data_IF_997399149976
#
_entry.id   IF_997399149976
#
_cell.length_a   1.000
_cell.length_b   1.000
_cell.length_c   1.000
_cell.angle_alpha   90.00
_cell.angle_beta   90.00
_cell.angle_gamma   90.00
#
_symmetry.space_group_name_H-M   'P 1'
#
loop_
_entity.id
_entity.type
_entity.pdbx_description
1 polymer ?
#
# COMPACT_ATOMS: atom_id res chain seq x y z
N UNK A 1 10.45 13.74 8.29
CA UNK A 1 11.99 13.55 8.47
C UNK A 1 12.37 12.05 8.81
N UNK A 2 13.13 11.63 8.03
CA UNK A 2 14.21 9.91 8.77
C UNK A 2 14.98 10.83 9.49
N UNK A 3 15.29 9.68 10.30
CA UNK A 3 16.49 10.18 11.65
C UNK A 3 17.60 9.84 10.48
N UNK A 4 18.47 10.59 11.53
CA UNK A 4 20.24 10.18 11.89
C UNK A 4 20.61 8.77 11.85
N UNK A 5 21.78 8.33 11.16
CA UNK A 5 21.82 6.80 11.39
C UNK A 5 21.43 6.28 10.68
N UNK A 6 19.54 6.18 10.29
CA UNK A 6 18.66 5.44 8.97
C UNK A 6 19.70 4.88 8.42
N UNK A 7 19.52 3.43 8.18
CA UNK A 7 19.93 2.92 6.53
C UNK A 7 19.04 2.79 5.75
N UNK A 8 19.24 3.08 4.63
CA UNK A 8 18.40 3.63 3.38
C UNK A 8 19.15 2.54 2.09
N UNK A 9 18.51 2.62 1.28
CA UNK A 9 18.97 1.73 -0.17
C UNK A 9 18.59 2.96 -1.03
N UNK A 10 19.69 3.36 -1.87
CA UNK A 10 19.53 4.18 -3.40
C UNK A 10 18.97 3.67 -4.52
N UNK A 11 17.74 4.16 -4.69
CA UNK A 11 16.53 3.55 -5.77
C UNK A 11 16.79 4.46 -7.09
N UNK A 12 17.07 5.60 -7.23
CA UNK A 12 17.76 5.89 -8.14
C UNK A 12 18.59 7.00 -8.62
N UNK A 13 18.92 7.57 -9.53
CA UNK A 13 19.96 9.18 -9.64
C UNK A 13 19.52 9.88 -10.65
N UNK A 14 18.55 10.42 -9.81
CA UNK A 14 17.99 11.75 -10.75
C UNK A 14 18.80 12.51 -11.32
N UNK A 15 19.90 13.19 -10.50
CA UNK A 15 20.60 14.04 -10.70
C UNK A 15 21.80 13.88 -11.31
N UNK A 16 22.06 12.39 -12.09
CA UNK A 16 23.43 12.00 -12.53
C UNK A 16 24.77 12.01 -11.58
N UNK A 17 24.68 11.98 -10.41
CA UNK A 17 25.70 11.62 -9.33
C UNK A 17 26.70 10.97 -9.12
N UNK A 18 26.31 9.73 -10.29
CA UNK A 18 26.91 8.76 -10.22
C UNK A 18 26.80 8.03 -8.80
N UNK A 19 25.45 7.40 -8.45
CA UNK A 19 24.95 7.05 -7.17
C UNK A 19 25.16 5.87 -7.40
N UNK A 20 26.12 4.99 -6.53
CA UNK A 20 25.34 3.31 -6.58
C UNK A 20 23.99 2.77 -6.44
N UNK A 21 23.27 2.68 -7.28
CA UNK A 21 22.23 2.19 -6.99
C UNK A 21 21.52 0.69 -6.54
N UNK A 22 21.13 0.46 -5.73
CA UNK A 22 21.03 -0.32 -5.12
C UNK A 22 21.56 -0.98 -4.02
N UNK A 23 22.91 0.54 -3.63
CA UNK A 23 23.28 -0.40 -2.63
C UNK A 23 22.90 0.19 -1.02
N UNK A 24 23.34 0.35 -0.26
CA UNK A 24 23.07 0.95 1.02
C UNK A 24 23.52 2.23 1.28
N UNK A 25 22.97 3.00 2.18
CA UNK A 25 23.47 4.29 2.92
C UNK A 25 23.11 4.69 4.00
N UNK A 26 23.51 5.67 5.14
CA UNK A 26 23.06 6.26 6.39
C UNK A 26 22.97 7.46 5.81
N UNK A 27 21.76 8.06 6.27
CA UNK A 27 21.53 9.57 6.34
C UNK A 27 22.88 10.00 7.70
N UNK A 28 23.37 10.87 6.93
CA UNK A 28 24.25 11.66 7.99
C UNK A 28 24.09 13.11 8.31
N UNK A 29 23.17 14.07 7.80
CA UNK A 29 22.80 15.22 7.72
C UNK A 29 21.55 15.11 7.41
N UNK A 30 20.71 16.40 7.13
CA UNK A 30 19.95 17.30 6.62
C UNK A 30 20.56 18.51 5.72
N UNK A 31 20.04 18.44 4.69
CA UNK A 31 19.97 20.25 4.19
C UNK A 31 19.02 21.33 4.85
N UNK A 32 18.96 22.10 5.05
CA UNK A 32 17.95 23.27 5.52
C UNK A 32 17.14 24.25 4.60
N UNK A 33 18.24 23.86 3.62
CA UNK A 33 17.99 25.17 2.68
C UNK A 33 16.62 24.64 1.80
N UNK A 34 15.33 25.66 2.24
CA UNK A 34 14.19 24.76 1.69
C UNK A 34 14.12 25.12 -0.13
N UNK A 35 15.28 26.28 -0.29
CA UNK A 35 15.12 26.25 -2.32
C UNK A 35 16.75 24.85 -2.90
N UNK A 36 17.11 24.16 -2.10
CA UNK A 36 17.68 23.48 -2.55
C UNK A 36 16.69 21.89 -2.62
N UNK A 37 17.14 21.02 -4.21
CA UNK A 37 16.23 20.40 -4.46
C UNK A 37 17.19 18.88 -3.50
N UNK A 38 17.86 18.80 -3.21
CA UNK A 38 18.40 18.21 -2.34
C UNK A 38 18.23 17.70 -0.99
N UNK A 39 17.35 17.11 -0.19
CA UNK A 39 16.90 16.76 1.79
C UNK A 39 18.08 15.99 2.31
N UNK A 40 18.74 15.29 1.96
CA UNK A 40 19.79 14.18 2.68
C UNK A 40 21.11 14.39 2.20
N UNK A 41 22.24 14.31 3.12
CA UNK A 41 23.44 13.84 2.81
C UNK A 41 23.86 12.57 3.89
N UNK A 42 24.22 11.95 2.72
CA UNK A 42 24.12 10.21 2.69
C UNK A 42 25.59 9.81 2.83
N UNK A 43 25.90 8.64 4.01
CA UNK A 43 27.31 8.00 3.59
C UNK A 43 27.12 6.72 2.89
N UNK A 44 27.81 6.67 1.91
CA UNK A 44 27.63 5.36 0.98
C UNK A 44 29.23 4.65 0.87
N UNK A 45 29.04 3.20 2.38
CA UNK A 45 30.35 2.53 2.69
C UNK A 45 30.82 2.22 1.35
N UNK A 46 30.42 1.17 0.41
CA UNK A 46 30.79 0.82 -0.55
C UNK A 46 31.53 2.27 -1.78
N UNK A 47 31.28 2.99 -2.18
CA UNK A 47 31.65 3.81 -2.33
C UNK A 47 32.83 4.82 -1.64
N UNK A 48 32.86 4.82 -0.42
CA UNK A 48 33.80 5.50 1.17
C UNK A 48 33.17 6.86 0.13
N UNK A 49 32.15 7.87 0.17
CA UNK A 49 31.94 9.26 -0.55
C UNK A 49 30.46 8.97 0.62
N UNK A 50 30.88 10.43 0.30
CA UNK A 50 29.01 11.52 0.41
C UNK A 50 28.63 11.68 -0.52
N UNK A 51 27.26 11.65 -0.71
CA UNK A 51 26.28 12.21 -1.39
C UNK A 51 25.21 13.27 -0.87
N UNK A 52 25.31 14.12 -1.70
CA UNK A 52 23.54 15.01 -1.24
C UNK A 52 22.46 14.28 -2.46
N UNK A 53 21.69 13.79 -1.54
CA UNK A 53 20.83 12.99 -2.36
C UNK A 53 19.30 13.80 -2.23
N UNK A 54 18.17 13.93 -3.09
CA UNK A 54 16.72 14.30 -2.78
C UNK A 54 16.30 12.99 -2.45
N UNK A 55 15.29 12.93 -1.26
CA UNK A 55 14.11 12.10 -0.94
C UNK A 55 13.30 11.09 -1.84
N UNK A 56 13.57 11.57 -3.29
CA UNK A 56 13.28 10.63 -4.20
C UNK A 56 13.87 9.80 -4.80
N UNK A 57 15.52 9.64 -4.56
CA UNK A 57 16.72 8.99 -4.76
C UNK A 57 16.77 8.11 -3.89
N UNK A 58 16.28 8.02 -2.30
CA UNK A 58 16.58 7.29 -1.77
C UNK A 58 15.13 6.67 -0.87
N UNK A 59 15.13 5.31 -0.73
CA UNK A 59 13.92 4.77 0.25
C UNK A 59 14.84 4.24 1.42
N UNK A 60 14.00 3.91 2.70
CA UNK A 60 14.12 3.23 3.94
C UNK A 60 14.05 1.50 3.32
N UNK A 61 15.23 0.90 3.97
CA UNK A 61 15.22 -0.42 3.66
C UNK A 61 14.04 -1.01 4.69
N UNK A 62 13.32 -0.93 5.72
CA UNK A 62 12.63 -1.64 6.52
C UNK A 62 11.00 -1.21 5.34
N UNK A 63 10.96 -0.17 4.61
CA UNK A 63 9.73 0.21 4.04
C UNK A 63 10.10 -0.95 2.56
N UNK A 64 10.94 -0.90 2.09
CA UNK A 64 11.31 -1.86 0.94
C UNK A 64 11.23 -3.23 1.41
N UNK A 65 11.67 -4.21 2.59
CA UNK A 65 11.12 -5.25 2.81
C UNK A 65 9.78 -5.01 3.38
N UNK A 66 9.03 -4.47 4.04
CA UNK A 66 7.88 -4.29 3.82
C UNK A 66 6.77 -4.52 2.41
N UNK A 67 7.40 -3.83 1.47
CA UNK A 67 6.55 -3.96 0.41
C UNK A 67 7.14 -5.63 -0.45
N UNK A 68 8.37 -5.84 -0.29
CA UNK A 68 7.86 -7.40 -0.85
C UNK A 68 7.94 -8.27 -0.12
N UNK A 69 7.79 -8.08 1.59
CA UNK A 69 6.88 -9.09 2.29
C UNK A 69 5.03 -9.46 1.83
N UNK A 70 5.05 -8.14 1.71
CA UNK A 70 3.43 -7.87 1.04
C UNK A 70 3.22 -8.72 -0.19
N UNK A 71 4.08 -8.33 -1.29
CA UNK A 71 3.98 -9.23 -2.44
C UNK A 71 4.27 -10.45 -2.25
N UNK A 72 4.93 -10.81 -1.55
CA UNK A 72 5.01 -12.68 -1.68
C UNK A 72 4.12 -13.66 -1.07
N UNK A 73 3.43 -12.63 0.33
CA UNK A 73 2.49 -12.63 0.84
C UNK A 73 1.12 -12.85 0.08
N UNK A 74 0.94 -11.77 -0.50
CA UNK A 74 -0.36 -11.54 -1.78
C UNK A 74 -0.05 -13.17 -2.45
N UNK A 75 1.02 -13.42 -3.31
CA UNK A 75 1.34 -14.09 -4.35
C UNK A 75 1.31 -15.88 -3.48
N UNK A 76 1.37 -15.90 -2.34
CA UNK A 76 1.65 -17.01 -1.65
C UNK A 76 0.10 -17.48 -1.12
N UNK A 77 -0.89 -16.37 -0.90
CA UNK A 77 -2.49 -16.58 -0.53
C UNK A 77 -3.14 -16.91 -1.78
N UNK A 78 -2.68 -16.29 -3.14
CA UNK A 78 -3.39 -16.68 -4.22
C UNK A 78 -3.11 -18.09 -4.86
N UNK A 79 -1.49 -18.75 -4.59
CA UNK A 79 -1.61 -20.21 -4.91
C UNK A 79 -2.43 -21.05 -4.37
N UNK A 80 -2.52 -20.54 -2.75
CA UNK A 80 -3.05 -21.29 -1.72
C UNK A 80 -4.77 -21.17 -1.97
N UNK A 81 -5.07 -20.18 -2.34
CA UNK A 81 -6.62 -20.02 -2.92
C UNK A 81 -6.96 -21.03 -3.83
N UNK A 82 -5.81 -20.99 -5.53
CA UNK A 82 -5.85 -21.67 -6.48
C UNK A 82 -5.78 -22.96 -6.07
N UNK A 83 -4.90 -23.70 -5.21
CA UNK A 83 -4.71 -25.05 -4.85
C UNK A 83 -6.33 -25.31 -4.20
N UNK A 84 -6.94 -24.74 -3.15
CA UNK A 84 -7.46 -25.36 -2.55
C UNK A 84 -9.15 -24.82 -3.00
N UNK A 85 -9.61 -24.27 -4.23
CA UNK A 85 -10.51 -23.96 -4.92
C UNK A 85 -11.44 -22.79 -4.33
N UNK A 86 -10.93 -22.36 -3.29
CA UNK A 86 -11.05 -21.46 -2.65
C UNK A 86 -11.09 -19.54 -3.55
N UNK A 87 -12.62 -19.64 -3.86
CA UNK A 87 -12.77 -18.84 -4.68
C UNK A 87 -13.34 -17.28 -4.33
N UNK A 88 -13.77 -17.49 -2.83
CA UNK A 88 -13.54 -15.92 -1.57
C UNK A 88 -12.58 -16.02 -1.86
N UNK A 89 -11.68 -16.16 -0.97
CA UNK A 89 -10.45 -16.10 -0.75
C UNK A 89 -9.50 -15.32 -1.54
N UNK A 90 -9.60 -15.81 -3.18
CA UNK A 90 -9.10 -15.22 -4.42
C UNK A 90 -9.72 -14.10 -4.22
N UNK A 91 -11.46 -13.92 -4.64
CA UNK A 91 -11.63 -12.53 -4.87
C UNK A 91 -11.43 -11.62 -3.70
N UNK A 92 -11.12 -12.12 -2.74
CA UNK A 92 -10.68 -10.88 -1.44
C UNK A 92 -8.82 -10.04 -2.16
N UNK A 93 -8.64 -11.14 -2.38
CA UNK A 93 -7.30 -10.96 -2.32
C UNK A 93 -6.80 -9.75 -3.72
N UNK A 94 -7.67 -10.10 -5.06
CA UNK A 94 -7.16 -9.40 -6.06
C UNK A 94 -8.20 -8.42 -5.90
N UNK A 95 -9.49 -7.99 -5.23
CA UNK A 95 -10.09 -6.90 -5.31
C UNK A 95 -9.10 -6.08 -4.18
N UNK A 96 -8.60 -6.48 -3.49
CA UNK A 96 -8.42 -5.79 -2.01
C UNK A 96 -9.71 -6.00 -1.37
N UNK A 97 -9.72 -5.36 -0.18
CA UNK A 97 -10.26 -5.21 1.14
C UNK A 97 -11.22 -4.75 0.74
N UNK A 98 -11.85 -4.14 -0.57
CA UNK A 98 -13.30 -3.84 -0.93
C UNK A 98 -14.07 -4.71 -0.61
N UNK A 99 -14.67 -4.88 0.04
CA UNK A 99 -15.54 -5.79 0.23
C UNK A 99 -17.03 -4.59 -0.22
N UNK A 100 -17.15 -4.40 -1.45
CA UNK A 100 -18.48 -4.05 -1.88
C UNK A 100 -19.31 -5.03 -1.13
N UNK A 101 -19.71 -4.52 0.13
CA UNK A 101 -21.01 -4.87 0.35
C UNK A 101 -22.29 -5.18 -0.66
N UNK A 102 -22.21 -6.38 -1.07
CA UNK A 102 -23.47 -6.49 -1.55
C UNK A 102 -24.49 -6.03 -0.78
N UNK A 103 -25.22 -5.02 -0.70
CA UNK A 103 -26.44 -4.54 -0.49
C UNK A 103 -26.95 -5.32 -0.85
N UNK A 104 -27.43 -6.43 0.20
CA UNK A 104 -28.67 -6.98 -0.20
C UNK A 104 -29.63 -6.07 0.16
N UNK A 105 -30.45 -5.72 -1.59
CA UNK A 105 -31.25 -5.00 -1.82
C UNK A 105 -32.51 -5.87 -0.74
N UNK A 106 -33.20 -5.23 0.18
CA UNK A 106 -33.97 -6.02 1.62
C UNK A 106 -35.08 -5.63 0.20
N UNK A 107 -35.90 -6.23 1.04
CA UNK A 107 -37.30 -6.69 -0.03
C UNK A 107 -37.61 -5.77 -0.69
N UNK A 108 -37.94 -5.91 -1.46
CA UNK A 108 -38.77 -4.20 -2.33
C UNK A 108 -39.44 -3.13 -1.38
N UNK A 109 -39.57 -2.28 -1.36
CA UNK A 109 -40.74 -1.78 -0.22
C UNK A 109 -42.06 -1.81 -1.32
N UNK A 110 -42.77 -2.45 -0.28
CA UNK A 110 -44.27 -2.92 -0.82
C UNK A 110 -44.74 -1.65 -0.74
N UNK A 111 -45.40 -1.35 -1.93
CA UNK A 111 -46.13 0.11 -2.03
C UNK A 111 -47.37 -0.25 -0.80
N UNK A 112 -48.00 0.90 -0.39
CA UNK A 112 -48.82 1.11 0.49
C UNK A 112 -49.80 1.04 0.41
N UNK A 113 -50.21 0.66 -0.89
CA UNK A 113 -51.59 -0.23 -1.57
C UNK A 113 -51.73 -1.48 -1.63
N UNK A 114 -50.67 -2.31 -1.29
CA UNK A 114 -50.44 -4.10 -1.27
C UNK A 114 -50.56 -3.88 0.40
N UNK A 115 -49.93 -3.06 0.96
CA UNK A 115 -50.25 -2.85 2.69
C UNK A 115 -51.47 -3.36 3.55
N UNK A 116 -52.48 -1.99 2.69
CA UNK A 116 -54.06 -1.50 3.23
C UNK A 116 -54.79 -3.13 2.37
N UNK A 117 -54.85 -3.81 1.53
CA UNK A 117 -55.55 -4.80 0.96
C UNK A 117 -54.98 -5.97 1.88
N UNK A 118 -54.05 -6.44 2.32
CA UNK A 118 -53.81 -7.42 3.31
C UNK A 118 -54.53 -7.21 4.80
N UNK A 119 -54.60 -6.43 4.90
CA UNK A 119 -55.31 -5.79 6.44
C UNK A 119 -56.73 -5.73 6.09
N UNK A 120 -57.58 -5.81 5.27
CA UNK A 120 -58.70 -5.97 4.96
C UNK A 120 -59.56 -7.01 4.57
N UNK A 121 -58.19 -8.02 4.41
CA UNK A 121 -58.34 -9.72 4.65
C UNK A 121 -58.30 -10.50 5.74
N UNK A 122 -58.20 -9.60 6.84
CA UNK A 122 -58.32 -10.36 8.05
C UNK A 122 -59.19 -9.69 8.85
N UNK A 123 -60.57 -8.63 8.51
CA UNK A 123 -61.35 -8.38 9.45
C UNK A 123 -62.84 -8.69 8.84
N UNK A 124 -63.05 -9.69 9.28
CA UNK A 124 -64.62 -10.47 9.56
C UNK A 124 -64.09 -11.76 10.70
N UNK A 125 -64.89 -11.55 11.74
CA UNK A 125 -65.52 -12.41 12.63
C UNK A 125 -66.89 -11.41 12.82
#
# INVERSE_FOLDING_TARGET
>A
MWKLGQKIVIVADQFEQNLPVGEYGYIIAYDRNVDNAFDYIIRVPKANKNFVVPKTDIELEEVLIQYEVERVEREALIDFALATHNEELFKRIMNGDIVEEEIELGPEPQNRADFIRQINLKAWI
#
